data_IF_943897729125
#
_entry.id   IF_943897729125
#
_cell.length_a   1.000
_cell.length_b   1.000
_cell.length_c   1.000
_cell.angle_alpha   90.00
_cell.angle_beta   90.00
_cell.angle_gamma   90.00
#
_symmetry.space_group_name_H-M   'P 1'
#
loop_
_entity.id
_entity.type
_entity.pdbx_description
1 polymer ?
#
# COMPACT_ATOMS: atom_id res chain seq x y z
N UNK A 1 -23.89 -21.41 -10.19
CA UNK A 1 -22.83 -20.48 -9.79
C UNK A 1 -22.06 -19.70 -10.67
N UNK A 2 -22.90 -18.32 -10.63
CA UNK A 2 -21.38 -17.75 -11.07
C UNK A 2 -20.20 -17.51 -10.36
N UNK A 3 -19.11 -18.13 -11.12
CA UNK A 3 -17.82 -17.54 -10.18
C UNK A 3 -17.46 -16.17 -10.39
N UNK A 4 -18.05 -15.36 -9.37
CA UNK A 4 -17.75 -14.08 -9.23
C UNK A 4 -16.33 -13.74 -9.02
N UNK A 5 -15.23 -14.41 -10.21
CA UNK A 5 -13.97 -14.06 -10.16
C UNK A 5 -13.38 -12.90 -8.94
N UNK A 6 -12.80 -13.75 -7.96
CA UNK A 6 -12.70 -13.48 -6.74
C UNK A 6 -11.51 -11.83 -7.21
N UNK A 7 -11.81 -10.89 -7.52
CA UNK A 7 -10.48 -9.84 -8.00
C UNK A 7 -9.52 -9.96 -6.58
N UNK A 8 -8.39 -10.02 -7.39
CA UNK A 8 -7.88 -10.99 -6.10
C UNK A 8 -7.49 -9.89 -5.17
N UNK A 9 -7.50 -10.52 -3.66
CA UNK A 9 -7.06 -9.48 -2.43
C UNK A 9 -5.78 -9.04 -2.53
N UNK A 10 -4.79 -9.15 -3.44
CA UNK A 10 -3.68 -9.44 -3.36
C UNK A 10 -3.23 -7.94 -3.65
N UNK A 11 -3.97 -6.80 -4.18
CA UNK A 11 -3.39 -5.35 -4.16
C UNK A 11 -3.47 -4.99 -2.55
N UNK A 12 -4.61 -5.33 -2.18
CA UNK A 12 -4.54 -5.03 -0.26
C UNK A 12 -3.72 -5.95 0.29
N UNK A 13 -3.28 -6.69 -0.14
CA UNK A 13 -1.96 -7.89 0.68
C UNK A 13 -0.88 -7.08 0.63
N UNK A 14 -0.55 -6.40 -0.63
CA UNK A 14 0.76 -5.89 -0.87
C UNK A 14 0.81 -4.62 -0.14
N UNK A 15 -0.79 -3.94 -0.20
CA UNK A 15 -0.80 -2.39 0.50
C UNK A 15 -0.78 -2.50 2.09
N UNK A 16 -0.54 -4.02 2.42
CA UNK A 16 -1.00 -3.72 4.03
C UNK A 16 0.91 -4.45 4.26
N UNK A 17 1.28 -4.95 3.03
CA UNK A 17 2.91 -4.87 3.75
C UNK A 17 3.44 -3.77 3.65
N UNK A 18 3.08 -3.20 2.53
CA UNK A 18 3.94 -1.88 2.11
C UNK A 18 4.18 -1.04 3.52
N UNK A 19 2.62 -1.03 4.17
CA UNK A 19 2.65 -0.16 5.22
C UNK A 19 3.17 -0.58 6.69
N UNK A 20 3.57 -2.37 6.64
CA UNK A 20 4.01 -3.01 7.51
C UNK A 20 5.34 -2.33 7.46
N UNK A 21 6.32 -2.58 6.24
CA UNK A 21 7.26 -2.09 5.69
C UNK A 21 7.90 -0.44 6.03
N UNK A 22 7.31 0.37 5.81
CA UNK A 22 7.11 1.48 6.13
C UNK A 22 6.98 1.89 7.65
N UNK A 23 6.04 1.52 8.56
CA UNK A 23 6.03 1.14 9.74
C UNK A 23 7.09 0.71 10.41
N UNK A 24 8.03 -0.02 10.35
CA UNK A 24 9.19 -0.57 10.65
C UNK A 24 10.28 0.28 10.67
N UNK A 25 10.21 0.85 9.03
CA UNK A 25 11.72 1.78 8.94
C UNK A 25 11.71 2.87 9.63
N UNK A 26 10.38 3.27 9.79
CA UNK A 26 10.25 4.22 10.45
C UNK A 26 10.22 4.41 12.29
N UNK A 27 10.37 3.02 12.94
CA UNK A 27 10.13 3.22 14.00
C UNK A 27 11.77 2.42 14.16
N UNK A 28 12.80 2.68 13.34
CA UNK A 28 14.27 1.98 13.69
C UNK A 28 14.97 3.84 13.36
N UNK A 29 15.43 4.23 14.83
CA UNK A 29 15.75 5.23 15.22
C UNK A 29 16.09 5.81 14.06
N UNK A 30 15.85 6.96 13.08
CA UNK A 30 16.70 6.99 11.67
C UNK A 30 16.54 8.58 12.22
N UNK A 31 17.50 9.62 11.26
CA UNK A 31 17.54 10.73 10.96
C UNK A 31 15.97 11.10 10.51
N UNK A 32 15.67 12.38 11.00
CA UNK A 32 14.74 13.12 10.41
C UNK A 32 14.61 12.95 8.98
N UNK A 33 15.47 13.48 7.75
CA UNK A 33 15.35 12.96 6.24
C UNK A 33 15.05 11.80 6.34
N UNK A 34 15.31 10.82 6.69
CA UNK A 34 15.02 9.26 6.42
C UNK A 34 13.27 9.03 6.32
N UNK A 35 12.83 9.70 7.53
CA UNK A 35 11.49 9.57 8.12
C UNK A 35 10.62 10.22 6.44
N UNK A 36 11.15 11.55 6.16
CA UNK A 36 10.65 12.24 5.65
C UNK A 36 10.38 11.32 4.64
N UNK A 37 11.33 11.21 3.71
CA UNK A 37 11.54 10.45 2.47
C UNK A 37 10.39 9.05 2.55
N UNK A 38 10.62 8.24 3.60
CA UNK A 38 9.78 7.35 3.85
C UNK A 38 8.68 7.88 3.66
N UNK A 39 7.99 8.93 4.41
CA UNK A 39 6.45 9.16 4.33
C UNK A 39 6.16 9.19 3.36
N UNK A 40 6.56 9.72 1.77
CA UNK A 40 6.56 10.61 0.85
C UNK A 40 6.39 9.12 0.18
N UNK A 41 7.10 8.55 0.11
CA UNK A 41 7.21 6.76 -0.27
C UNK A 41 5.92 5.98 -0.11
N UNK A 42 5.39 6.50 1.24
CA UNK A 42 4.20 5.67 1.61
C UNK A 42 3.09 6.35 0.95
N UNK A 43 2.87 7.53 0.67
CA UNK A 43 1.79 8.22 -0.07
C UNK A 43 1.43 7.69 -0.97
N UNK A 44 2.97 7.66 -1.51
CA UNK A 44 2.70 7.10 -3.44
C UNK A 44 2.42 5.79 -2.99
N UNK A 45 3.00 4.96 -2.70
CA UNK A 45 2.38 3.17 -2.76
C UNK A 45 0.51 3.63 -2.13
N UNK A 46 0.63 4.03 -1.28
CA UNK A 46 -1.05 3.88 -0.81
C UNK A 46 -1.96 4.54 -1.97
N UNK A 47 -1.48 5.45 -2.28
CA UNK A 47 -2.13 6.03 -3.75
C UNK A 47 -2.30 5.30 -4.67
N UNK A 48 -1.43 4.56 -5.09
CA UNK A 48 -1.70 3.69 -6.02
C UNK A 48 -1.69 2.74 -6.30
N UNK A 49 -1.91 1.57 -4.91
CA UNK A 49 -2.53 0.93 -4.51
C UNK A 49 -4.97 1.06 -4.24
N UNK A 50 -4.56 2.22 -3.77
CA UNK A 50 -6.29 2.67 -3.62
C UNK A 50 -6.14 2.85 -4.94
N UNK A 51 -5.95 3.64 -6.33
CA UNK A 51 -6.75 3.99 -7.42
C UNK A 51 -6.61 2.00 -8.36
N UNK A 52 -5.56 0.96 -7.74
CA UNK A 52 -5.75 0.08 -8.74
C UNK A 52 -7.33 -0.68 -7.85
N UNK A 53 -6.97 -0.62 -6.67
CA UNK A 53 -7.94 -1.14 -6.40
C UNK A 53 -9.68 -0.62 -6.58
N UNK A 54 -9.65 1.02 -6.53
CA UNK A 54 -10.94 1.88 -6.67
C UNK A 54 -11.32 1.02 -8.56
N UNK A 55 -10.10 0.75 -9.17
CA UNK A 55 -10.03 0.70 -10.54
C UNK A 55 -10.67 -0.98 -11.10
N UNK A 56 -10.36 -1.64 -9.87
CA UNK A 56 -10.93 -2.43 -10.26
C UNK A 56 -12.74 -2.76 -9.42
N UNK A 57 -13.07 -2.06 -9.01
CA UNK A 57 -14.58 -1.39 -8.66
C UNK A 57 -15.22 -1.12 -9.54
N UNK A 58 -14.98 -0.27 -10.53
CA UNK A 58 -15.66 0.40 -11.65
C UNK A 58 -15.43 -0.07 -12.67
N UNK A 59 -15.57 -1.32 -12.93
CA UNK A 59 -15.72 -2.02 -14.42
C UNK A 59 -16.91 -3.51 -13.88
#
# INVERSE_FOLDING_TARGET
>A
MVDREQRTPFYGVVLILAALGASMAVSYYGPTWFRVTVYILTVVVVLVGGVMTFRDYSH
#
